data_IF_635979375485
#
_entry.id   IF_635979375485
#
_cell.length_a   1.000
_cell.length_b   1.000
_cell.length_c   1.000
_cell.angle_alpha   90.00
_cell.angle_beta   90.00
_cell.angle_gamma   90.00
#
_symmetry.space_group_name_H-M   'P 1'
#
loop_
_entity.id
_entity.type
_entity.pdbx_description
1 polymer ?
#
# COMPACT_ATOMS: atom_id res chain seq x y z
N UNK A 1 20.17 -11.22 34.03
CA UNK A 1 20.67 -11.52 32.45
C UNK A 1 19.39 -10.41 31.48
N UNK A 2 19.66 -9.38 31.17
CA UNK A 2 18.51 -8.96 30.56
C UNK A 2 19.01 -9.08 28.91
N UNK A 3 17.95 -9.86 28.10
CA UNK A 3 18.25 -10.10 26.91
C UNK A 3 17.94 -8.58 25.93
N UNK A 4 18.78 -8.33 25.27
CA UNK A 4 18.79 -6.99 24.67
C UNK A 4 17.73 -7.20 23.55
N UNK A 5 16.60 -6.69 24.09
CA UNK A 5 15.03 -6.83 22.83
C UNK A 5 15.64 -5.95 21.74
N UNK A 6 16.19 -6.88 20.59
CA UNK A 6 16.52 -6.52 19.48
C UNK A 6 15.54 -5.41 18.94
N UNK A 7 15.09 -4.58 19.11
CA UNK A 7 14.36 -3.78 18.82
C UNK A 7 14.39 -3.85 16.90
N UNK A 8 13.30 -5.13 16.49
CA UNK A 8 12.88 -5.18 15.45
C UNK A 8 12.27 -4.29 14.37
N UNK A 9 12.86 -3.32 13.51
CA UNK A 9 12.59 -2.60 12.97
C UNK A 9 11.60 -3.34 11.58
N UNK A 10 10.73 -2.59 11.25
CA UNK A 10 10.28 -2.62 10.02
C UNK A 10 10.87 -3.19 8.72
N UNK A 11 11.96 -2.42 8.32
CA UNK A 11 12.88 -2.24 7.59
C UNK A 11 13.52 -4.30 7.20
N UNK A 12 13.90 -4.55 8.45
CA UNK A 12 13.92 -5.80 8.60
C UNK A 12 12.92 -6.71 8.13
N UNK A 13 11.79 -6.68 8.95
CA UNK A 13 10.61 -7.59 8.80
C UNK A 13 9.71 -7.53 7.20
N UNK A 14 9.86 -6.64 6.66
CA UNK A 14 9.20 -6.44 5.55
C UNK A 14 10.15 -6.97 4.56
N UNK A 15 9.60 -8.42 3.55
CA UNK A 15 10.59 -8.92 2.50
C UNK A 15 10.81 -8.31 1.71
N UNK A 16 11.62 -7.97 0.79
CA UNK A 16 11.93 -7.51 -0.11
C UNK A 16 10.86 -8.60 -1.33
N UNK A 17 11.49 -9.95 -1.60
CA UNK A 17 10.22 -10.75 -2.33
C UNK A 17 8.76 -11.05 -2.13
N UNK A 18 8.72 -10.38 -0.60
CA UNK A 18 6.80 -9.91 -0.49
C UNK A 18 6.70 -8.69 -1.29
N UNK A 19 7.29 -7.89 -1.37
CA UNK A 19 7.19 -6.46 -1.89
C UNK A 19 7.09 -6.66 -3.39
N UNK A 20 8.13 -7.20 -4.44
CA UNK A 20 8.29 -7.95 -5.58
C UNK A 20 7.20 -8.61 -6.12
N UNK A 21 6.55 -9.50 -5.56
CA UNK A 21 5.53 -10.48 -5.66
C UNK A 21 4.33 -9.81 -5.87
N UNK A 22 4.02 -9.23 -4.43
CA UNK A 22 2.46 -8.04 -4.46
C UNK A 22 2.78 -6.82 -5.64
N UNK A 23 3.74 -6.35 -6.06
CA UNK A 23 4.07 -5.38 -6.81
C UNK A 23 3.93 -6.21 -8.43
N UNK A 24 4.35 -7.37 -8.37
CA UNK A 24 3.81 -7.86 -9.93
C UNK A 24 2.41 -8.76 -10.04
N UNK A 25 2.08 -9.19 -8.95
CA UNK A 25 0.81 -9.13 -9.00
C UNK A 25 -0.03 -8.18 -9.00
N UNK A 26 0.29 -7.48 -8.74
CA UNK A 26 -0.24 -5.62 -8.35
C UNK A 26 -0.63 -5.36 -10.02
N UNK A 27 -0.13 -5.37 -10.97
CA UNK A 27 0.27 -4.89 -11.90
C UNK A 27 -0.69 -6.23 -13.16
N UNK A 28 -0.50 -7.17 -12.98
CA UNK A 28 -1.68 -8.09 -13.01
C UNK A 28 -2.97 -7.52 -13.11
N UNK A 29 -3.38 -7.61 -11.78
CA UNK A 29 -4.84 -6.93 -11.44
C UNK A 29 -5.00 -5.95 -12.37
N UNK A 30 -3.74 -4.87 -11.68
CA UNK A 30 -4.21 -3.09 -12.86
C UNK A 30 -4.68 -3.62 -14.68
N UNK A 31 -3.80 -4.66 -15.00
CA UNK A 31 -4.41 -4.88 -16.46
C UNK A 31 -5.08 -5.82 -16.75
N UNK A 32 -6.40 -6.15 -15.58
CA UNK A 32 -7.24 -6.60 -15.86
C UNK A 32 -8.41 -5.57 -15.50
N UNK A 33 -8.32 -4.60 -14.79
CA UNK A 33 -9.28 -3.83 -14.37
C UNK A 33 -10.14 -3.33 -15.50
N UNK A 34 -11.25 -3.04 -16.03
CA UNK A 34 -12.08 -2.41 -17.00
C UNK A 34 -11.27 -0.94 -17.15
N UNK A 35 -11.44 -0.86 -18.88
CA UNK A 35 -10.61 0.28 -19.49
C UNK A 35 -11.86 1.62 -18.78
N UNK A 36 -11.71 2.11 -17.83
CA UNK A 36 -12.84 3.62 -17.90
C UNK A 36 -11.65 4.69 -18.09
N UNK A 37 -12.55 5.24 -18.68
CA UNK A 37 -11.92 6.56 -19.61
C UNK A 37 -12.14 7.58 -18.21
N UNK A 38 -12.75 7.59 -16.82
CA UNK A 38 -13.09 8.47 -16.08
C UNK A 38 -12.06 8.34 -15.20
N UNK A 39 -10.81 7.32 -15.34
CA UNK A 39 -9.88 7.53 -13.85
C UNK A 39 -8.99 8.85 -13.80
N UNK A 40 -9.31 10.24 -14.26
CA UNK A 40 -8.03 11.03 -14.46
C UNK A 40 -7.96 11.68 -13.63
N UNK A 41 -8.51 11.61 -12.20
CA UNK A 41 -7.85 12.32 -11.21
C UNK A 41 -7.50 11.31 -9.88
N UNK A 42 -6.37 11.68 -10.05
CA UNK A 42 -5.60 11.12 -8.75
C UNK A 42 -6.06 10.86 -6.98
N UNK A 43 -6.28 9.90 -6.63
CA UNK A 43 -6.89 9.47 -5.59
C UNK A 43 -5.98 9.58 -4.14
N UNK A 44 -4.94 9.07 -4.35
CA UNK A 44 -3.83 9.19 -3.35
C UNK A 44 -3.24 10.27 -3.29
N UNK A 45 -2.94 10.95 -2.28
CA UNK A 45 -2.38 12.11 -2.09
C UNK A 45 -0.87 11.84 -2.76
N UNK A 46 -0.19 12.92 -3.08
CA UNK A 46 1.47 12.64 -3.39
C UNK A 46 1.91 13.07 -1.67
N UNK A 47 2.07 11.92 -1.11
CA UNK A 47 3.09 11.72 0.28
C UNK A 47 4.55 11.25 -0.42
N UNK A 48 5.37 11.72 0.26
CA UNK A 48 7.22 11.50 -0.17
C UNK A 48 7.63 10.82 1.15
N UNK A 49 8.37 10.19 1.14
CA UNK A 49 9.24 9.46 2.60
C UNK A 49 10.66 10.19 2.62
N UNK A 50 10.76 10.98 2.12
CA UNK A 50 11.77 11.80 2.24
C UNK A 50 11.65 13.54 2.24
N UNK A 51 10.78 13.60 1.28
CA UNK A 51 10.17 15.51 1.93
C UNK A 51 10.12 15.59 3.10
N UNK A 52 10.11 16.83 4.17
CA UNK A 52 9.47 17.17 5.35
C UNK A 52 8.00 17.65 5.34
N UNK A 53 7.48 18.34 4.31
CA UNK A 53 6.31 18.94 4.43
C UNK A 53 5.19 17.51 4.12
N UNK A 54 6.22 16.44 3.69
CA UNK A 54 4.49 15.36 2.84
C UNK A 54 5.51 14.26 3.75
N UNK A 55 6.47 14.18 4.36
CA UNK A 55 6.65 12.78 4.93
C UNK A 55 5.65 11.80 5.50
N UNK A 56 5.55 10.65 4.98
CA UNK A 56 4.37 9.72 5.94
C UNK A 56 5.73 8.21 6.09
N UNK A 57 5.33 8.05 7.35
CA UNK A 57 6.36 6.66 8.07
C UNK A 57 5.56 5.25 7.84
N UNK A 58 6.02 4.51 8.79
CA UNK A 58 5.15 3.09 9.12
C UNK A 58 4.05 3.29 9.46
N UNK A 59 3.74 3.86 10.76
CA UNK A 59 2.31 4.18 11.20
C UNK A 59 1.23 4.44 10.63
N UNK A 60 1.72 5.52 9.39
CA UNK A 60 0.71 5.92 8.29
C UNK A 60 0.37 4.76 7.10
N UNK A 61 1.67 3.97 6.95
CA UNK A 61 2.18 2.75 5.79
C UNK A 61 0.68 1.99 6.49
N UNK A 62 1.12 1.38 7.89
CA UNK A 62 0.04 0.36 8.54
C UNK A 62 -1.69 1.29 8.14
N UNK A 63 -2.03 1.94 8.57
CA UNK A 63 -3.28 2.46 8.26
C UNK A 63 -4.29 2.51 6.84
N UNK A 64 -2.61 2.90 6.10
CA UNK A 64 -2.87 3.09 4.37
C UNK A 64 -3.19 1.53 3.72
N UNK A 65 -2.33 0.86 4.81
CA UNK A 65 -2.60 -0.79 3.91
C UNK A 65 -4.12 -1.17 4.87
N UNK A 66 -4.44 -0.74 6.29
CA UNK A 66 -5.88 -1.04 6.66
C UNK A 66 -6.99 -0.60 5.95
N UNK A 67 -6.87 0.64 5.45
CA UNK A 67 -7.49 1.14 4.50
C UNK A 67 -8.15 0.63 3.36
N UNK A 68 -6.81 -0.26 2.76
CA UNK A 68 -7.03 -0.47 1.25
C UNK A 68 -7.43 -2.07 1.89
N UNK A 69 -7.13 -2.72 2.96
CA UNK A 69 -7.87 -4.26 2.78
C UNK A 69 -9.67 -3.59 3.20
N UNK A 70 -9.71 -2.74 3.78
CA UNK A 70 -11.20 -2.52 4.15
C UNK A 70 -11.92 -2.05 3.82
N UNK A 71 -11.51 -1.44 2.56
CA UNK A 71 -12.49 -0.28 1.99
C UNK A 71 -12.39 -0.73 0.18
N UNK A 72 -10.93 -1.51 -0.42
CA UNK A 72 -10.81 -1.57 -1.49
C UNK A 72 -10.91 -2.84 -1.75
N UNK A 73 -9.83 -3.99 -1.09
CA UNK A 73 -10.06 -5.12 -1.69
C UNK A 73 -11.33 -5.77 -1.16
N UNK A 74 -11.88 -6.01 0.14
CA UNK A 74 -12.78 -6.20 0.20
C UNK A 74 -13.81 -6.31 -0.68
N UNK A 75 -13.84 -5.54 -1.52
CA UNK A 75 -15.50 -5.27 -1.68
C UNK A 75 -15.04 -6.56 -3.61
N UNK A 76 -16.49 -6.95 -4.01
CA UNK A 76 -16.86 -7.68 -4.26
C UNK A 76 -16.24 -7.79 -5.56
N UNK A 77 -16.25 -6.31 -6.27
CA UNK A 77 -15.95 -6.20 -7.83
C UNK A 77 -13.86 -6.45 -7.71
N UNK A 78 -13.53 -6.41 -6.73
CA UNK A 78 -12.23 -6.29 -6.86
C UNK A 78 -11.90 -8.00 -6.48
N UNK A 79 -12.44 -8.32 -5.77
CA UNK A 79 -12.36 -9.51 -4.71
C UNK A 79 -12.37 -10.56 -6.14
N UNK A 80 -13.64 -10.13 -7.12
CA UNK A 80 -13.18 -11.36 -8.63
C UNK A 80 -12.22 -10.89 -9.19
N UNK A 81 -11.79 -10.31 -9.11
CA UNK A 81 -10.43 -9.70 -10.28
C UNK A 81 -9.15 -9.79 -9.59
N UNK A 82 -8.97 -10.48 -8.22
CA UNK A 82 -7.40 -10.85 -7.61
C UNK A 82 -6.99 -12.23 -8.18
N UNK A 83 -5.40 -11.81 -8.26
CA UNK A 83 -4.36 -13.00 -8.65
C UNK A 83 -4.73 -13.70 -7.93
N UNK A 84 -4.42 -15.23 -8.17
CA UNK A 84 -3.75 -16.23 -7.29
C UNK A 84 -2.62 -15.50 -6.22
N UNK A 85 -3.16 -16.00 -4.67
CA UNK A 85 -2.34 -16.30 -3.85
C UNK A 85 -2.33 -14.45 -3.20
N UNK A 86 -3.01 -13.40 -4.10
CA UNK A 86 -3.47 -11.81 -3.65
C UNK A 86 -3.68 -11.26 -2.46
N UNK A 87 -4.52 -12.49 -1.65
CA UNK A 87 -4.89 -12.08 -0.52
C UNK A 87 -4.31 -12.43 0.83
N UNK A 88 -3.22 -13.46 0.32
CA UNK A 88 -2.17 -14.31 1.37
C UNK A 88 -0.91 -12.80 1.27
N UNK A 89 -0.48 -12.58 0.02
CA UNK A 89 0.33 -11.81 0.38
C UNK A 89 0.24 -10.20 1.00
N UNK A 90 -0.64 -10.14 0.63
CA UNK A 90 -1.61 -8.59 1.36
C UNK A 90 -2.06 -9.33 3.04
N UNK A 91 -2.40 -9.59 3.08
CA UNK A 91 -2.10 -10.28 4.92
C UNK A 91 -1.05 -10.56 5.30
N UNK A 92 -0.13 -11.15 4.56
CA UNK A 92 1.54 -11.71 5.07
C UNK A 92 1.84 -9.76 5.34
N UNK A 93 2.08 -9.00 4.45
CA UNK A 93 2.25 -7.42 4.63
C UNK A 93 1.17 -6.97 5.82
N UNK A 94 0.27 -6.65 5.79
CA UNK A 94 -0.53 -6.01 6.72
C UNK A 94 -0.05 -6.78 8.42
N UNK A 95 -0.06 -7.73 8.32
CA UNK A 95 0.29 -8.67 9.96
C UNK A 95 1.52 -8.26 10.28
N UNK A 96 2.91 -8.24 9.25
CA UNK A 96 4.14 -7.48 9.62
C UNK A 96 4.09 -6.17 9.88
N UNK A 97 3.35 -5.47 9.20
CA UNK A 97 3.11 -4.14 9.37
C UNK A 97 2.49 -4.07 10.93
N UNK A 98 1.51 -4.69 11.14
CA UNK A 98 0.87 -4.57 12.57
C UNK A 98 2.24 -4.99 13.36
N UNK A 99 2.94 -6.01 13.61
CA UNK A 99 3.94 -6.47 14.09
C UNK A 99 4.93 -5.54 14.54
N UNK A 100 5.55 -5.10 13.21
CA UNK A 100 6.72 -4.05 13.20
C UNK A 100 6.49 -2.50 13.81
N UNK A 101 5.17 -2.35 13.51
CA UNK A 101 4.80 -0.63 13.69
C UNK A 101 4.43 -0.28 15.46
N UNK A 102 5.13 -0.19 16.56
CA UNK A 102 4.75 1.11 17.55
C UNK A 102 3.83 1.56 17.21
N UNK A 103 2.62 1.21 18.78
CA UNK A 103 1.83 2.24 18.90
C UNK A 103 2.38 3.70 18.98
N UNK A 104 2.19 4.80 18.15
CA UNK A 104 2.57 6.31 18.76
C UNK A 104 1.44 6.88 18.12
N UNK A 105 1.47 8.28 18.72
CA UNK A 105 0.28 9.34 18.73
C UNK A 105 0.31 9.64 17.14
N UNK A 106 -1.16 9.81 16.60
CA UNK A 106 -1.53 9.60 15.55
C UNK A 106 -1.20 10.96 14.53
N UNK A 107 -0.84 10.59 13.75
CA UNK A 107 -0.05 12.00 13.17
C UNK A 107 -1.24 12.60 11.97
N UNK A 108 -0.98 14.25 11.65
CA UNK A 108 -1.87 15.28 10.83
C UNK A 108 -2.65 14.32 9.66
N UNK A 109 -1.65 13.11 9.03
CA UNK A 109 -2.27 12.47 7.76
C UNK A 109 -2.76 11.37 8.04
N UNK A 110 -3.16 10.85 9.77
CA UNK A 110 -4.39 10.34 9.74
C UNK A 110 -5.39 10.99 9.14
N UNK A 111 -5.85 12.00 9.16
CA UNK A 111 -6.68 13.05 9.10
C UNK A 111 -6.79 13.14 7.37
N UNK A 112 -5.73 13.18 6.67
CA UNK A 112 -5.68 12.91 5.34
C UNK A 112 -6.17 11.52 4.55
N UNK A 113 -5.88 10.18 5.79
CA UNK A 113 -6.17 8.85 5.05
C UNK A 113 -7.62 8.32 5.29
N UNK A 114 -8.25 9.28 6.62
CA UNK A 114 -9.90 9.23 6.59
C UNK A 114 -10.05 9.71 5.52
N UNK A 115 -10.12 10.92 5.54
CA UNK A 115 -10.24 12.27 4.27
C UNK A 115 -10.38 10.52 2.58
N UNK A 116 -9.32 10.29 2.46
CA UNK A 116 -9.37 9.11 1.18
C UNK A 116 -10.30 7.97 1.40
N UNK A 117 -10.31 7.59 2.70
CA UNK A 117 -10.98 6.24 2.71
C UNK A 117 -12.47 6.55 2.51
N UNK A 118 -13.27 7.95 2.77
CA UNK A 118 -14.76 8.40 2.53
C UNK A 118 -14.34 8.46 1.25
N UNK A 119 -13.83 9.35 -0.06
CA UNK A 119 -13.41 9.07 -1.26
C UNK A 119 -13.61 8.31 -1.64
N UNK A 120 -12.88 7.13 -0.76
CA UNK A 120 -12.98 5.70 -1.75
C UNK A 120 -14.81 5.43 -1.56
N UNK A 121 -15.01 5.19 -0.46
CA UNK A 121 -16.40 4.89 -0.03
C UNK A 121 -17.72 5.79 -0.87
N UNK A 122 -17.02 6.99 -0.99
CA UNK A 122 -18.11 7.74 -1.87
C UNK A 122 -18.42 7.83 -3.53
N UNK A 123 -17.16 7.32 -4.06
CA UNK A 123 -17.23 7.65 -5.72
C UNK A 123 -18.34 6.08 -5.95
N UNK A 124 -19.29 6.44 -6.89
CA UNK A 124 -19.68 5.12 -7.50
C UNK A 124 -19.47 4.16 -7.14
N UNK A 125 -19.98 3.23 -5.77
CA UNK A 125 -19.68 2.29 -4.89
C UNK A 125 -18.12 1.57 -5.35
N UNK A 126 -18.30 1.32 -6.82
CA UNK A 126 -17.14 0.08 -7.09
C UNK A 126 -16.12 0.85 -8.17
N UNK A 127 -16.43 1.44 -8.67
CA UNK A 127 -15.41 2.65 -9.53
C UNK A 127 -14.35 3.39 -8.28
N UNK A 128 -14.72 3.70 -7.39
CA UNK A 128 -13.55 4.19 -6.57
C UNK A 128 -12.96 2.74 -5.86
N UNK A 129 -12.79 1.92 -5.76
CA UNK A 129 -12.34 0.92 -5.27
C UNK A 129 -11.28 0.30 -6.80
N UNK A 130 -11.54 0.90 -7.47
CA UNK A 130 -10.90 0.05 -9.21
C UNK A 130 -10.44 1.02 -9.08
N UNK A 131 -10.39 2.37 -9.09
CA UNK A 131 -9.35 3.63 -8.76
C UNK A 131 -8.31 3.41 -8.18
N UNK A 132 -8.73 3.11 -6.38
CA UNK A 132 -7.76 2.87 -5.69
C UNK A 132 -6.80 1.66 -5.59
N UNK A 133 -7.19 0.68 -6.62
CA UNK A 133 -6.48 -0.09 -7.23
C UNK A 133 -5.36 -0.01 -8.00
N UNK A 134 -5.66 1.03 -9.09
CA UNK A 134 -5.04 1.46 -9.69
C UNK A 134 -3.68 2.33 -9.35
N UNK A 135 -4.53 2.80 -8.25
CA UNK A 135 -3.23 3.54 -7.33
C UNK A 135 -2.13 3.14 -6.15
N UNK A 136 -2.28 1.28 -6.34
CA UNK A 136 -1.49 0.75 -5.08
C UNK A 136 -0.49 0.52 -5.12
N UNK A 137 0.25 0.75 -6.65
CA UNK A 137 1.48 0.66 -6.73
C UNK A 137 2.78 1.91 -5.98
N UNK A 138 1.52 2.98 -6.13
CA UNK A 138 2.02 4.09 -5.32
C UNK A 138 2.18 3.52 -3.81
N UNK A 139 1.59 2.87 -3.49
CA UNK A 139 1.68 2.88 -1.79
C UNK A 139 2.82 1.78 -1.51
N UNK A 140 2.61 0.77 -2.68
CA UNK A 140 3.64 -0.51 -2.38
C UNK A 140 5.33 0.19 -2.67
N UNK A 141 5.42 1.25 -3.83
CA UNK A 141 6.41 1.94 -3.65
C UNK A 141 7.10 2.59 -2.15
N UNK A 142 6.24 3.49 -1.60
CA UNK A 142 6.71 3.53 -0.14
C UNK A 142 6.85 3.20 0.52
N UNK A 143 6.13 1.97 0.73
CA UNK A 143 6.98 0.69 1.39
C UNK A 143 8.16 0.63 0.95
N UNK A 144 8.25 0.62 -0.20
CA UNK A 144 9.73 -0.22 -0.74
C UNK A 144 10.59 0.82 -0.39
N UNK A 145 10.47 2.17 -0.32
CA UNK A 145 11.56 3.35 0.18
C UNK A 145 11.75 3.60 1.51
N UNK A 146 11.26 3.35 2.56
CA UNK A 146 10.52 3.17 3.73
C UNK A 146 11.60 2.04 3.98
N UNK A 147 11.91 0.81 3.43
CA UNK A 147 12.41 -0.25 3.61
C UNK A 147 13.49 -0.22 3.39
N UNK A 148 13.91 0.89 1.95
CA UNK A 148 15.32 0.60 1.31
C UNK A 148 15.60 0.10 0.80
N UNK A 149 14.70 -1.01 0.30
CA UNK A 149 14.81 -2.07 -0.78
C UNK A 149 15.41 -1.58 -2.63
N UNK A 150 14.77 -0.61 -2.46
CA UNK A 150 14.99 0.08 -4.15
C UNK A 150 15.17 -0.99 -5.70
N UNK A 151 13.92 -1.56 -5.15
CA UNK A 151 13.51 -2.93 -5.80
C UNK A 151 13.15 -2.36 -7.16
N UNK A 152 12.45 -1.04 -7.07
CA UNK A 152 11.64 -0.30 -8.23
C UNK A 152 12.77 -0.07 -9.14
N UNK A 153 13.90 0.77 -8.48
CA UNK A 153 14.70 0.97 -9.26
C UNK A 153 15.55 0.45 -9.70
N UNK A 154 15.48 -1.36 -9.97
CA UNK A 154 15.63 -2.22 -10.76
C UNK A 154 14.70 -2.45 -12.08
N UNK A 155 13.21 -2.40 -11.84
CA UNK A 155 12.53 -2.81 -12.78
C UNK A 155 12.55 -1.88 -13.68
N UNK A 156 12.72 -0.54 -13.62
CA UNK A 156 13.04 0.67 -14.90
C UNK A 156 14.18 0.35 -15.32
N UNK A 157 14.96 -0.41 -14.98
CA UNK A 157 16.00 -0.99 -16.02
C UNK A 157 16.44 -1.54 -17.02
N UNK A 158 14.99 -2.78 -16.77
CA UNK A 158 15.16 -4.25 -17.59
C UNK A 158 13.51 -4.06 -18.66
N UNK A 159 13.39 -2.84 -19.02
CA UNK A 159 12.37 -1.99 -20.03
C UNK A 159 12.96 -1.19 -20.50
N UNK A 160 14.33 -1.47 -21.19
CA UNK A 160 14.84 -0.32 -22.03
C UNK A 160 15.54 -1.67 -23.15
#
# INVERSE_FOLDING_TARGET
MATPERSITCRQEIPSQLIRELWTRTNQLIDSLPKEEHFSRRLLPRFCTKCPERAIGWLEMRELIDVYQRSVFSRKVVQRLLPFHYNELLHRLQYTLKYCVSSSEPSKWFGKIKKLERKIKKRRRDNGALKAVSEFTYVLRWIDELAHHHIYRSFKSVNQ
#
